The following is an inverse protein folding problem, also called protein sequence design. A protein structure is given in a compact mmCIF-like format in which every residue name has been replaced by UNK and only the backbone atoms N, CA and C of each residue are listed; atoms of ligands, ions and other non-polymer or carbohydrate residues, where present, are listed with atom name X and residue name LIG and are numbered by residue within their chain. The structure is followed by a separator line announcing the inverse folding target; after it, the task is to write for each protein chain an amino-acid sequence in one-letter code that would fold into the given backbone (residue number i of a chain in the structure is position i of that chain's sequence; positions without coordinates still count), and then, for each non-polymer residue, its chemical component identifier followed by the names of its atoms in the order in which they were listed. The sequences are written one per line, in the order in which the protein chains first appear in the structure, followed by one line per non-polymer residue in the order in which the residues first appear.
data_IF_131558254472
#
_entry.id   IF_131558254472
#
_cell.length_a   1.000
_cell.length_b   1.000
_cell.length_c   1.000
_cell.angle_alpha   90.00
_cell.angle_beta   90.00
_cell.angle_gamma   90.00
#
_symmetry.space_group_name_H-M   'P 1'
#
loop_
_entity.id
_entity.type
_entity.pdbx_description
1 polymer ?
#
# COMPACT_ATOMS: atom_id res chain seq x y z
N UNK A 1 -5.29 -3.30 -20.54
CA UNK A 1 -3.55 -2.51 -20.92
C UNK A 1 -4.11 -1.56 -21.57
N UNK A 2 -3.73 -0.17 -22.18
CA UNK A 2 -4.09 0.62 -22.55
C UNK A 2 -3.73 0.47 -24.01
N UNK A 3 -2.17 0.59 -23.60
CA UNK A 3 -0.87 0.33 -24.99
C UNK A 3 -0.23 -0.76 -24.70
N UNK A 4 -0.28 -1.80 -25.23
CA UNK A 4 0.21 -3.12 -25.12
C UNK A 4 1.92 -2.76 -25.60
N UNK A 5 1.91 -2.31 -26.30
CA UNK A 5 3.44 -2.02 -27.21
C UNK A 5 4.48 -1.79 -26.36
N UNK A 6 4.07 -0.35 -25.78
CA UNK A 6 4.91 0.47 -24.78
C UNK A 6 4.78 -0.16 -23.69
N UNK A 7 3.74 -1.08 -23.30
CA UNK A 7 4.52 -2.26 -21.78
C UNK A 7 5.52 -2.64 -22.00
N UNK A 8 5.42 -3.35 -23.51
CA UNK A 8 6.47 -4.37 -23.82
C UNK A 8 7.83 -3.79 -24.08
N UNK A 9 7.55 -2.72 -24.59
CA UNK A 9 9.26 -1.45 -25.01
C UNK A 9 9.83 -1.49 -23.46
N UNK A 10 8.81 -0.94 -22.42
CA UNK A 10 9.16 -0.71 -21.07
C UNK A 10 10.12 -2.09 -20.58
N UNK A 11 9.16 -2.93 -20.52
CA UNK A 11 9.62 -4.21 -20.34
C UNK A 11 10.94 -4.61 -20.50
N UNK A 12 10.89 -4.67 -21.82
CA UNK A 12 12.19 -4.71 -22.37
C UNK A 12 13.41 -3.98 -22.05
N UNK A 13 13.37 -2.73 -21.79
CA UNK A 13 14.00 -1.60 -21.13
C UNK A 13 14.97 -1.34 -20.07
N UNK A 14 13.70 -2.16 -19.18
CA UNK A 14 14.02 -2.46 -17.68
C UNK A 14 14.71 -3.85 -17.43
N UNK A 15 14.31 -4.91 -18.65
CA UNK A 15 15.13 -6.51 -18.40
C UNK A 15 16.44 -6.13 -19.42
N UNK A 16 16.72 -5.11 -20.31
CA UNK A 16 18.44 -4.93 -20.76
C UNK A 16 19.02 -4.10 -19.99
N UNK A 17 18.54 -3.42 -19.10
CA UNK A 17 19.72 -2.32 -17.60
C UNK A 17 19.71 -3.35 -16.56
N UNK A 18 19.15 -4.62 -16.43
CA UNK A 18 19.26 -6.21 -15.52
C UNK A 18 19.08 -5.57 -14.23
N UNK A 19 19.34 -6.66 -13.42
CA UNK A 19 17.87 -6.52 -12.72
C UNK A 19 18.68 -6.17 -11.04
N UNK A 20 19.97 -5.24 -11.32
CA UNK A 20 20.50 -4.76 -10.34
C UNK A 20 20.01 -3.38 -10.34
N UNK A 21 19.17 -2.96 -11.13
CA UNK A 21 19.03 -1.82 -11.67
C UNK A 21 17.00 -1.09 -11.21
N UNK A 22 16.77 -2.60 -10.75
CA UNK A 22 15.22 -2.25 -10.45
C UNK A 22 14.97 -2.35 -8.95
N UNK A 23 14.00 -1.50 -9.13
CA UNK A 23 13.20 -1.57 -7.21
C UNK A 23 11.89 -1.58 -7.47
N UNK A 24 10.91 -2.54 -6.37
CA UNK A 24 9.33 -2.17 -6.35
C UNK A 24 9.37 -1.49 -5.00
N UNK A 25 8.03 -0.64 -6.00
CA UNK A 25 7.00 0.19 -4.89
C UNK A 25 5.73 0.02 -5.09
N UNK A 26 5.13 -0.18 -3.89
CA UNK A 26 3.64 -1.04 -3.79
C UNK A 26 3.20 -0.25 -2.41
N UNK A 27 1.59 -0.21 -2.60
CA UNK A 27 0.69 0.15 -1.81
C UNK A 27 0.66 -1.42 -0.73
N UNK A 28 -0.50 -1.67 0.34
CA UNK A 28 -0.07 -2.41 0.97
C UNK A 28 -1.78 -3.03 0.80
N UNK A 29 -3.03 -2.17 1.22
CA UNK A 29 -3.99 -2.27 1.53
C UNK A 29 -4.92 -2.47 0.36
N UNK A 30 -5.35 -4.10 0.20
CA UNK A 30 -6.07 -3.82 -1.35
C UNK A 30 -5.42 -4.29 -2.36
N UNK A 31 -4.12 -4.04 -2.32
CA UNK A 31 -2.53 -4.53 -3.28
C UNK A 31 -2.16 -5.13 -3.14
N UNK A 32 -1.58 -5.49 -2.01
CA UNK A 32 -0.71 -6.77 -1.35
C UNK A 32 -1.71 -8.04 -0.40
N UNK A 33 -2.77 -7.17 0.09
CA UNK A 33 -3.67 -7.69 0.63
C UNK A 33 -4.87 -8.24 -0.34
N UNK A 34 -5.99 -8.93 0.02
CA UNK A 34 -7.02 -9.32 -1.03
C UNK A 34 -8.22 -7.96 -0.85
N UNK A 35 -8.49 -7.76 -1.84
CA UNK A 35 -9.98 -6.95 -2.08
C UNK A 35 -11.03 -7.73 -0.94
N UNK A 36 -11.49 -8.85 -1.47
CA UNK A 36 -12.20 -9.89 -0.72
C UNK A 36 -12.24 -11.22 -1.04
N UNK A 37 -12.54 -12.30 -0.60
CA UNK A 37 -12.57 -13.68 -0.37
C UNK A 37 -14.06 -13.97 -0.07
N UNK A 38 -14.08 -15.46 -0.91
CA UNK A 38 -15.79 -15.49 -0.78
C UNK A 38 -16.66 -14.76 -0.75
N UNK A 39 -16.88 -13.55 -1.57
CA UNK A 39 -17.68 -12.74 -1.69
C UNK A 39 -17.79 -11.87 -0.31
N UNK A 40 -16.65 -11.96 0.61
CA UNK A 40 -16.88 -11.10 1.84
C UNK A 40 -15.36 -10.41 1.19
N UNK A 41 -15.62 -8.98 1.87
CA UNK A 41 -14.30 -7.95 1.95
C UNK A 41 -13.51 -8.42 3.21
N UNK A 42 -12.23 -8.12 2.40
CA UNK A 42 -10.99 -8.38 3.52
C UNK A 42 -10.78 -7.39 4.04
N UNK A 43 -10.27 -7.02 5.17
CA UNK A 43 -9.89 -5.82 6.14
C UNK A 43 -8.96 -5.23 5.44
N UNK A 44 -8.67 -4.18 5.68
CA UNK A 44 -7.44 -3.48 5.41
C UNK A 44 -6.86 -3.49 7.01
N UNK A 45 -5.31 -2.60 7.09
CA UNK A 45 -4.70 -2.62 8.18
C UNK A 45 -5.71 -1.83 9.38
N UNK A 46 -6.62 -1.19 9.34
CA UNK A 46 -7.30 -0.22 9.62
C UNK A 46 -8.32 -1.14 10.57
N UNK A 47 -9.50 -1.56 9.24
CA UNK A 47 -10.58 -2.44 9.62
C UNK A 47 -9.62 -3.63 10.58
N UNK A 48 -8.45 -4.28 10.21
CA UNK A 48 -8.16 -5.17 11.25
C UNK A 48 -7.90 -4.82 12.81
N UNK A 49 -7.86 -3.39 13.13
CA UNK A 49 -8.09 -2.73 14.19
C UNK A 49 -9.63 -2.47 14.21
N UNK A 50 -10.14 -1.69 13.68
CA UNK A 50 -11.61 -1.66 13.83
C UNK A 50 -12.56 -2.96 14.48
N UNK A 51 -12.47 -3.86 13.14
CA UNK A 51 -13.12 -5.17 13.70
C UNK A 51 -12.76 -5.97 15.07
N UNK A 52 -11.47 -5.43 16.21
CA UNK A 52 -10.96 -5.93 17.46
C UNK A 52 -11.87 -6.12 18.08
N UNK A 53 -11.23 -6.93 19.21
CA UNK A 53 -11.41 -6.54 20.68
C UNK A 53 -10.75 -5.56 21.46
N UNK A 54 -9.50 -4.52 20.48
CA UNK A 54 -9.09 -3.90 21.23
C UNK A 54 -9.51 -2.62 21.25
N UNK A 55 -10.90 -1.98 20.87
CA UNK A 55 -11.86 -0.45 20.69
C UNK A 55 -12.78 -0.93 20.93
N UNK A 56 -13.68 -0.26 21.80
CA UNK A 56 -15.20 -0.15 22.48
C UNK A 56 -16.00 -0.24 21.07
N UNK A 57 -17.21 -0.97 21.18
CA UNK A 57 -18.35 -0.68 20.46
C UNK A 57 -18.93 1.01 20.08
N UNK A 58 -18.90 1.81 21.25
CA UNK A 58 -19.03 3.06 20.99
C UNK A 58 -18.03 3.70 20.15
N UNK A 59 -16.60 3.52 20.36
CA UNK A 59 -15.81 4.18 19.38
C UNK A 59 -16.05 3.55 18.19
N UNK A 60 -16.30 1.88 17.58
CA UNK A 60 -16.50 1.79 16.38
C UNK A 60 -17.78 2.47 15.60
N UNK A 61 -18.49 2.92 16.97
CA UNK A 61 -20.02 3.47 16.33
C UNK A 61 -19.57 5.54 15.83
N UNK A 62 -18.64 5.77 16.79
CA UNK A 62 -18.06 6.69 16.51
C UNK A 62 -16.98 6.97 14.82
N UNK A 63 -16.17 5.59 15.08
CA UNK A 63 -15.04 5.54 13.96
C UNK A 63 -16.30 5.79 12.00
N UNK A 64 -17.63 4.77 12.28
CA UNK A 64 -18.70 4.03 11.46
C UNK A 64 -18.78 5.82 10.97
N UNK A 65 -19.53 6.70 11.49
CA UNK A 65 -19.85 8.14 11.67
C UNK A 65 -18.76 8.71 10.83
N UNK A 66 -17.77 8.20 11.46
CA UNK A 66 -16.49 9.13 10.41
C UNK A 66 -16.49 8.83 8.75
N UNK A 67 -16.41 7.97 8.92
CA UNK A 67 -16.46 7.01 7.28
C UNK A 67 -17.88 7.40 6.56
N UNK A 68 -18.82 7.58 6.94
CA UNK A 68 -20.20 7.87 6.17
C UNK A 68 -20.12 9.35 6.17
N UNK A 69 -19.02 10.24 6.70
CA UNK A 69 -18.92 11.63 6.86
C UNK A 69 -18.15 12.06 5.59
N UNK A 70 -16.51 10.91 5.86
CA UNK A 70 -15.84 11.18 4.93
C UNK A 70 -15.57 10.48 3.47
N UNK A 71 -16.20 9.29 3.66
CA UNK A 71 -15.51 8.48 2.51
C UNK A 71 -16.82 9.07 1.21
N UNK A 72 -17.87 9.83 1.20
CA UNK A 72 -18.16 10.39 -0.13
C UNK A 72 -17.55 11.01 -0.66
N UNK A 73 -17.01 11.87 0.34
CA UNK A 73 -16.09 12.90 -0.22
C UNK A 73 -14.49 12.44 -0.54
N UNK A 74 -14.01 11.58 -0.29
CA UNK A 74 -12.95 10.99 -0.78
C UNK A 74 -13.15 10.38 -2.37
N UNK A 75 -14.13 9.98 -2.56
CA UNK A 75 -14.34 9.46 -3.73
C UNK A 75 -15.02 10.19 -4.67
N UNK A 76 -15.24 11.19 -4.17
CA UNK A 76 -16.19 12.20 -4.96
C UNK A 76 -15.49 12.90 -6.11
N UNK A 77 -15.64 12.13 -7.44
CA UNK A 77 -14.65 12.51 -8.62
C UNK A 77 -14.92 14.29 -9.11
N UNK A 78 -16.23 14.96 -8.44
CA UNK A 78 -16.55 16.19 -8.58
C UNK A 78 -15.91 17.09 -8.05
N UNK A 79 -14.56 16.87 -7.00
CA UNK A 79 -14.17 17.58 -6.00
C UNK A 79 -12.53 17.70 -6.49
N UNK A 80 -11.72 18.57 -6.58
CA UNK A 80 -10.08 18.25 -6.89
C UNK A 80 -9.27 17.34 -5.87
N UNK A 81 -7.95 16.64 -5.82
CA UNK A 81 -7.44 16.57 -4.50
C UNK A 81 -6.58 17.69 -3.62
N UNK A 82 -6.79 19.12 -4.35
CA UNK A 82 -6.56 19.92 -3.18
C UNK A 82 -7.25 20.53 -2.42
N UNK A 83 -8.83 19.87 -2.81
CA UNK A 83 -10.48 20.46 -2.00
C UNK A 83 -10.29 19.49 -1.11
N UNK A 84 -10.04 18.16 -1.38
CA UNK A 84 -10.01 17.02 -0.59
C UNK A 84 -8.95 16.51 0.61
N UNK A 85 -7.76 17.35 0.01
CA UNK A 85 -6.69 17.20 0.96
C UNK A 85 -6.72 17.90 2.67
N UNK A 86 -7.57 18.83 2.51
CA UNK A 86 -7.71 18.92 4.38
C UNK A 86 -8.71 18.28 5.00
N UNK A 87 -9.55 17.65 4.03
CA UNK A 87 -10.58 17.03 4.83
C UNK A 87 -10.42 15.74 4.86
N UNK A 88 -9.18 15.14 4.10
CA UNK A 88 -8.99 14.05 4.45
C UNK A 88 -7.67 14.20 5.79
N UNK A 89 -7.11 15.32 5.89
CA UNK A 89 -6.14 15.31 7.38
C UNK A 89 -7.47 15.48 8.76
N UNK A 90 -8.54 16.09 7.92
CA UNK A 90 -9.20 16.40 9.60
C UNK A 90 -9.91 14.97 9.86
N UNK A 91 -10.07 13.90 8.74
CA UNK A 91 -11.61 12.71 8.86
C UNK A 91 -10.19 11.71 9.90
N UNK A 92 -8.82 11.79 9.45
CA UNK A 92 -7.67 10.90 10.11
C UNK A 92 -7.37 11.32 11.31
N UNK A 93 -6.92 12.52 11.36
CA UNK A 93 -6.77 13.31 12.79
C UNK A 93 -8.12 12.46 13.59
N UNK A 94 -9.17 12.84 13.54
CA UNK A 94 -10.06 12.74 14.26
C UNK A 94 -9.95 11.20 14.79
N UNK A 95 -9.81 10.30 13.64
CA UNK A 95 -10.32 8.72 13.68
C UNK A 95 -8.52 8.60 14.65
N UNK A 96 -7.42 9.02 14.52
CA UNK A 96 -6.55 8.25 15.51
C UNK A 96 -6.55 8.49 16.94
N UNK A 97 -7.23 10.02 16.90
CA UNK A 97 -7.51 10.53 18.27
C UNK A 97 -8.29 9.82 19.04
N UNK A 98 -9.59 9.06 18.39
CA UNK A 98 -10.43 7.99 18.85
C UNK A 98 -9.54 6.89 19.23
N UNK A 99 -8.78 6.42 18.23
CA UNK A 99 -7.70 5.20 18.70
C UNK A 99 -6.71 5.74 19.81
N UNK A 100 -6.19 6.70 19.73
CA UNK A 100 -5.73 7.01 21.35
C UNK A 100 -6.43 6.47 22.75
N UNK A 101 -7.49 7.46 22.64
CA UNK A 101 -8.49 7.26 23.88
C UNK A 101 -8.61 6.07 24.12
N UNK A 102 -8.70 4.59 22.92
CA UNK A 102 -9.00 3.35 23.29
C UNK A 102 -7.79 2.90 24.44
N UNK A 103 -6.53 3.22 24.50
CA UNK A 103 -5.59 2.74 25.33
C UNK A 103 -4.75 1.56 24.76
N UNK A 104 -4.70 1.40 23.63
CA UNK A 104 -4.55 0.10 22.72
C UNK A 104 -3.25 -0.02 22.81
N UNK A 105 -3.11 -1.31 23.69
CA UNK A 105 -1.44 -2.21 24.36
C UNK A 105 -0.74 -2.81 22.90
N UNK A 106 0.34 -2.55 22.98
CA UNK A 106 1.43 -2.80 21.73
C UNK A 106 1.16 -4.82 21.55
N UNK A 107 1.43 -5.02 22.76
CA UNK A 107 1.71 -6.66 22.77
C UNK A 107 0.35 -7.36 22.56
N UNK A 108 -0.91 -6.92 22.36
CA UNK A 108 -2.09 -7.10 21.82
C UNK A 108 -2.12 -7.43 20.23
N UNK A 109 -1.17 -6.19 19.66
CA UNK A 109 -1.21 -6.15 17.92
C UNK A 109 -1.10 -7.36 17.33
N UNK A 110 -0.27 -8.58 17.86
CA UNK A 110 0.00 -9.66 17.44
C UNK A 110 -1.31 -10.75 17.20
N UNK A 111 -1.89 -11.26 18.56
CA UNK A 111 -2.62 -11.54 18.48
C UNK A 111 -4.13 -10.71 17.95
N UNK A 112 -4.68 -9.71 18.00
CA UNK A 112 -5.40 -9.06 16.97
C UNK A 112 -4.92 -9.63 15.35
N UNK A 113 -4.03 -9.64 15.13
CA UNK A 113 -3.71 -9.90 13.58
C UNK A 113 -4.29 -11.19 13.30
N UNK A 114 -3.29 -11.79 14.50
CA UNK A 114 -3.58 -13.22 14.00
C UNK A 114 -4.91 -14.11 14.16
N UNK A 115 -6.07 -12.96 14.87
CA UNK A 115 -7.34 -13.08 14.76
C UNK A 115 -8.41 -12.69 13.51
N UNK A 116 -7.46 -12.06 13.15
CA UNK A 116 -8.61 -11.33 11.82
C UNK A 116 -8.19 -11.89 10.48
N UNK A 117 -9.18 -11.79 9.52
CA UNK A 117 -9.76 -12.42 8.43
C UNK A 117 -9.05 -11.51 7.44
N UNK A 118 -7.44 -11.56 7.84
CA UNK A 118 -6.85 -10.69 6.47
C UNK A 118 -6.12 -11.95 5.92
N UNK A 119 -5.84 -11.37 4.39
CA UNK A 119 -5.35 -12.25 3.81
C UNK A 119 -5.02 -11.57 2.32
N UNK A 120 -3.30 -11.61 2.33
CA UNK A 120 -2.30 -11.62 1.07
C UNK A 120 -2.86 -12.25 -0.08
N UNK A 121 -2.69 -11.37 -0.75
CA UNK A 121 -3.12 -12.23 -2.45
C UNK A 121 -2.38 -13.31 -2.76
N UNK A 122 -3.25 -14.07 -3.61
CA UNK A 122 -2.53 -15.55 -3.81
C UNK A 122 -1.24 -15.38 -4.22
N UNK A 123 -0.04 -16.08 -3.81
CA UNK A 123 1.38 -16.17 -5.04
C UNK A 123 2.09 -14.71 -4.00
N UNK A 124 2.11 -14.22 -3.02
CA UNK A 124 2.45 -13.21 -2.13
C UNK A 124 3.92 -14.27 -1.87
N UNK A 125 3.93 -15.37 -1.32
CA UNK A 125 4.95 -16.12 -1.04
C UNK A 125 5.80 -15.63 -2.43
N UNK A 126 5.85 -16.24 -3.29
CA UNK A 126 7.00 -15.91 -4.45
C UNK A 126 7.15 -14.87 -5.26
N UNK A 127 6.29 -13.59 -4.38
CA UNK A 127 6.63 -11.97 -4.83
C UNK A 127 7.71 -11.88 -3.80
N UNK A 128 7.64 -12.21 -2.47
CA UNK A 128 8.42 -11.27 -1.43
C UNK A 128 9.78 -12.21 -1.32
N UNK A 129 9.35 -13.73 -1.53
CA UNK A 129 10.84 -14.09 -1.76
C UNK A 129 11.76 -14.20 -2.84
N UNK A 130 11.31 -13.92 -3.63
CA UNK A 130 11.78 -13.76 -4.86
C UNK A 130 12.30 -12.16 -5.67
N UNK A 131 11.70 -11.50 -4.69
CA UNK A 131 12.35 -9.80 -4.63
C UNK A 131 13.66 -10.15 -3.42
N UNK A 132 13.75 -11.04 -2.65
CA UNK A 132 14.62 -10.88 -1.49
C UNK A 132 15.58 -12.05 -2.11
N UNK A 133 15.56 -13.03 -2.92
CA UNK A 133 16.51 -13.15 -3.41
C UNK A 133 17.57 -12.63 -4.83
N UNK A 134 16.93 -12.11 -5.22
CA UNK A 134 17.73 -11.51 -6.32
C UNK A 134 17.99 -9.95 -5.67
N UNK A 135 17.81 -9.73 -4.83
CA UNK A 135 17.90 -8.25 -3.79
C UNK A 135 17.57 -7.53 -4.09
N UNK A 136 15.85 -7.28 -4.48
CA UNK A 136 15.27 -6.38 -5.09
C UNK A 136 14.61 -5.27 -4.05
N UNK A 137 14.83 -4.11 -3.53
CA UNK A 137 14.39 -3.25 -2.38
C UNK A 137 13.20 -3.35 -3.00
N UNK A 138 12.61 -3.46 -2.13
CA UNK A 138 10.66 -3.67 -1.97
C UNK A 138 10.53 -2.19 -0.96
N UNK A 139 9.34 -0.98 -1.55
CA UNK A 139 9.39 -0.30 -0.43
C UNK A 139 7.72 -0.25 -0.38
N UNK A 140 7.19 -0.68 0.94
CA UNK A 140 5.63 -0.53 1.19
C UNK A 140 5.39 0.87 1.53
N UNK A 141 4.67 1.14 0.61
CA UNK A 141 4.06 2.75 0.98
C UNK A 141 2.54 2.65 1.36
N UNK A 142 2.10 2.83 2.51
CA UNK A 142 0.82 2.34 2.53
C UNK A 142 0.25 3.77 3.59
N UNK A 143 -0.71 4.25 3.20
CA UNK A 143 -1.74 5.01 4.39
C UNK A 143 -2.48 4.14 5.53
N UNK A 144 -2.44 3.55 5.79
CA UNK A 144 -2.67 1.95 6.56
C UNK A 144 -2.31 2.32 8.36
N UNK A 145 -2.34 1.34 8.98
CA UNK A 145 -1.41 1.54 9.88
C UNK A 145 -0.25 0.01 10.02
N UNK A 146 1.13 1.02 10.54
CA UNK A 146 2.06 0.55 10.20
C UNK A 146 3.00 -0.53 11.00
N UNK A 147 2.26 -1.00 12.28
CA UNK A 147 2.30 -1.88 12.81
C UNK A 147 1.70 -3.31 13.02
N UNK A 148 0.43 -2.77 12.21
CA UNK A 148 -0.59 -3.30 12.12
C UNK A 148 0.16 -4.45 10.48
N UNK A 149 0.27 -3.38 9.30
CA UNK A 149 0.99 -4.13 8.20
C UNK A 149 2.28 -5.09 8.35
N UNK A 150 3.48 -4.46 9.28
CA UNK A 150 4.55 -5.16 9.57
C UNK A 150 4.37 -6.51 10.47
N UNK A 151 3.05 -6.35 11.29
CA UNK A 151 2.56 -7.84 11.88
C UNK A 151 2.06 -8.57 10.90
N UNK A 152 1.48 -8.29 10.55
CA UNK A 152 0.85 -9.09 9.09
C UNK A 152 1.47 -9.64 7.89
N UNK A 153 2.81 -9.13 7.26
CA UNK A 153 3.60 -10.05 6.64
C UNK A 153 4.69 -10.46 7.67
N UNK A 154 4.97 -10.10 8.70
CA UNK A 154 5.57 -11.00 9.96
C UNK A 154 5.15 -12.49 10.05
N UNK A 155 3.98 -12.10 10.39
CA UNK A 155 3.17 -13.34 10.86
C UNK A 155 2.89 -14.68 9.39
N UNK A 156 3.04 -13.85 8.16
CA UNK A 156 2.98 -14.94 7.14
C UNK A 156 4.41 -14.93 7.09
N UNK A 157 5.45 -14.42 7.42
CA UNK A 157 6.92 -14.99 7.20
C UNK A 157 7.42 -14.56 5.76
N UNK A 158 6.95 -13.44 5.50
CA UNK A 158 7.93 -12.70 4.49
C UNK A 158 8.40 -11.02 4.96
N UNK A 159 7.92 -10.44 5.72
CA UNK A 159 8.93 -9.62 6.52
C UNK A 159 10.88 -9.61 5.97
N UNK A 160 11.39 -10.00 5.19
CA UNK A 160 12.46 -10.06 4.53
C UNK A 160 13.20 -8.60 4.33
N UNK A 161 14.92 -8.83 4.92
CA UNK A 161 15.64 -7.53 5.34
C UNK A 161 16.01 -6.38 3.69
N UNK A 162 15.26 -6.81 2.71
CA UNK A 162 14.93 -6.03 1.54
C UNK A 162 14.05 -5.31 1.54
N UNK A 163 13.04 -5.64 2.64
CA UNK A 163 11.45 -4.84 2.83
C UNK A 163 11.53 -3.20 3.83
N UNK A 164 10.96 -2.30 3.28
CA UNK A 164 11.11 -0.86 3.86
C UNK A 164 9.20 -0.87 3.47
N UNK A 165 9.10 -0.31 5.32
CA UNK A 165 7.85 0.23 4.88
C UNK A 165 7.90 1.63 5.20
N UNK A 166 7.04 2.21 4.76
CA UNK A 166 6.10 3.87 4.72
C UNK A 166 4.70 4.06 5.10
N UNK A 167 4.03 4.04 6.55
CA UNK A 167 3.31 4.06 7.19
C UNK A 167 2.79 4.84 7.88
N UNK A 168 1.43 5.02 8.33
CA UNK A 168 1.38 5.77 9.87
C UNK A 168 1.38 4.36 10.86
N UNK A 169 2.80 4.57 11.67
CA UNK A 169 3.33 4.41 12.93
C UNK A 169 2.46 4.75 14.13
N UNK A 170 2.20 3.65 14.94
CA UNK A 170 1.75 4.10 16.18
C UNK A 170 2.93 4.55 16.99
N UNK A 171 2.83 5.22 17.99
CA UNK A 171 3.93 5.71 19.04
C UNK A 171 3.16 5.41 20.23
N UNK A 172 4.04 4.26 21.12
CA UNK A 172 3.61 4.00 22.00
C UNK A 172 4.39 4.58 23.59
N UNK A 173 3.85 4.15 24.72
CA UNK A 173 3.97 4.93 26.26
C UNK A 173 5.07 3.85 26.44
N UNK A 174 5.88 4.30 27.34
CA UNK A 174 6.97 3.33 27.99
C UNK A 174 5.96 2.37 28.35
N UNK A 175 4.97 2.35 28.92
CA UNK A 175 4.06 1.17 29.19
C UNK A 175 3.72 0.28 28.22
N UNK A 176 3.66 0.72 26.95
CA UNK A 176 3.40 -0.03 25.94
C UNK A 176 2.00 0.22 25.44
N UNK A 177 1.52 1.37 25.37
CA UNK A 177 0.10 1.66 25.66
C UNK A 177 -0.03 3.26 24.52
N UNK A 178 -0.58 2.97 23.29
CA UNK A 178 -1.27 3.87 22.13
C UNK A 178 -0.94 5.36 23.00
N UNK A 179 -0.64 6.37 22.76
CA UNK A 179 -0.25 7.88 22.92
C UNK A 179 -0.55 8.84 21.85
N UNK A 180 -0.15 8.31 20.52
CA UNK A 180 -0.02 9.10 19.41
C UNK A 180 0.51 8.15 18.29
N UNK A 181 0.37 8.73 17.07
CA UNK A 181 1.22 8.32 15.78
C UNK A 181 1.88 9.05 15.47
N UNK A 182 3.62 8.63 14.98
CA UNK A 182 4.39 8.93 14.79
C UNK A 182 4.73 9.85 13.22
N UNK A 183 5.35 10.63 13.30
CA UNK A 183 6.08 11.34 12.06
C UNK A 183 4.37 12.16 11.31
N UNK A 184 4.61 12.58 10.03
CA UNK A 184 3.31 13.08 9.48
C UNK A 184 2.46 11.90 8.99
N UNK A 185 1.27 12.15 9.00
CA UNK A 185 -0.11 11.74 8.88
C UNK A 185 0.44 11.01 7.05
N UNK A 186 0.09 9.85 6.78
CA UNK A 186 0.24 9.18 5.04
C UNK A 186 -1.52 8.97 4.83
N UNK A 187 -1.96 9.54 4.40
CA UNK A 187 -3.53 8.92 3.66
C UNK A 187 -3.73 9.33 2.26
N UNK A 188 -4.07 8.81 1.09
CA UNK A 188 -4.96 8.32 0.07
C UNK A 188 -4.20 9.79 -1.20
N UNK A 189 -4.07 10.81 -0.41
CA UNK A 189 -3.65 11.73 -1.33
C UNK A 189 -2.71 12.52 -1.33
N UNK A 190 -1.51 11.84 0.09
CA UNK A 190 -0.26 12.69 0.40
C UNK A 190 1.07 11.80 -0.12
N UNK A 191 1.12 10.57 -0.61
CA UNK A 191 2.01 9.72 -0.98
C UNK A 191 2.90 10.56 -1.49
N UNK A 192 2.34 11.53 -2.50
CA UNK A 192 3.41 12.19 -3.29
C UNK A 192 4.78 12.66 -1.94
N UNK A 193 3.94 13.80 -1.33
CA UNK A 193 4.95 14.40 -0.06
C UNK A 193 5.47 13.92 0.34
N UNK A 194 5.18 12.44 1.27
CA UNK A 194 5.95 11.26 1.71
C UNK A 194 6.88 10.45 1.65
N UNK A 195 6.77 10.36 -0.80
CA UNK A 195 7.70 10.29 -1.17
C UNK A 195 9.21 11.02 -1.61
N UNK A 196 8.46 12.19 -1.52
CA UNK A 196 9.52 13.53 -1.66
C UNK A 196 10.11 13.87 0.06
N UNK A 197 9.46 13.39 1.13
CA UNK A 197 10.47 13.49 2.55
C UNK A 197 11.14 12.39 2.72
N UNK A 198 11.06 11.80 2.24
CA UNK A 198 12.09 10.26 2.58
C UNK A 198 13.43 10.41 1.81
N UNK A 199 13.99 11.66 1.27
CA UNK A 199 14.88 11.11 0.11
C UNK A 199 16.23 10.46 0.17
N UNK A 200 16.53 10.24 1.65
CA UNK A 200 17.73 9.69 2.36
C UNK A 200 17.35 8.19 1.55
N UNK A 201 16.42 7.37 2.18
CA UNK A 201 16.33 6.02 1.35
C UNK A 201 16.70 6.47 -0.37
N UNK A 202 15.95 7.06 -0.75
CA UNK A 202 15.23 7.09 -2.61
C UNK A 202 17.23 7.41 -2.74
N UNK A 203 18.03 8.04 -2.28
CA UNK A 203 19.54 8.56 -2.22
C UNK A 203 20.13 7.29 -2.14
N UNK A 204 20.16 6.50 -1.08
CA UNK A 204 20.39 5.18 -0.94
C UNK A 204 20.26 4.05 -2.04
N UNK A 205 18.90 4.05 -2.78
CA UNK A 205 18.81 3.46 -3.92
C UNK A 205 18.61 4.03 -5.47
N UNK A 206 19.65 4.96 -5.79
CA UNK A 206 20.27 5.14 -6.76
C UNK A 206 20.30 4.87 -8.35
N UNK A 207 21.07 3.64 -7.63
CA UNK A 207 20.99 2.54 -8.81
C UNK A 207 20.03 1.96 -9.23
N UNK A 208 18.88 2.06 -8.69
CA UNK A 208 17.66 1.45 -9.04
C UNK A 208 16.72 2.16 -9.58
N UNK A 209 17.04 2.50 -10.51
CA UNK A 209 16.55 3.46 -11.79
C UNK A 209 15.07 3.27 -12.22
N UNK A 210 15.23 1.94 -12.39
CA UNK A 210 13.66 0.88 -13.09
C UNK A 210 12.56 0.71 -11.73
N UNK A 211 11.50 1.35 -11.67
CA UNK A 211 10.55 1.05 -10.66
C UNK A 211 9.30 0.02 -11.37
N UNK A 212 8.65 -0.76 -10.35
CA UNK A 212 8.00 -1.45 -10.76
C UNK A 212 6.89 -0.93 -9.39
N UNK A 213 5.73 -0.24 -10.26
CA UNK A 213 4.67 0.40 -9.37
C UNK A 213 3.34 -0.56 -9.19
N UNK A 214 3.39 -0.65 -8.02
CA UNK A 214 2.07 -1.71 -7.75
C UNK A 214 1.29 -1.45 -7.11
N UNK A 215 -0.23 -0.44 -7.41
CA UNK A 215 -1.38 0.24 -6.73
C UNK A 215 -2.65 0.01 -6.92
N UNK A 216 -3.73 -0.10 -5.81
CA UNK A 216 -4.92 -0.19 -6.43
C UNK A 216 -6.02 1.31 -6.42
N UNK A 217 -5.01 2.44 -5.99
CA UNK A 217 -6.17 3.57 -6.07
C UNK A 217 -4.94 4.21 -6.79
N UNK A 218 -5.93 5.31 -7.42
CA UNK A 218 -5.13 6.84 -8.33
C UNK A 218 -4.17 7.37 -7.64
N UNK A 219 -4.08 7.67 -6.21
CA UNK A 219 -3.19 7.97 -5.10
C UNK A 219 -1.94 7.73 -5.50
N UNK A 220 -2.04 6.35 -5.60
CA UNK A 220 -0.45 5.03 -5.43
C UNK A 220 0.43 5.64 -6.39
N UNK A 221 -0.11 6.28 -7.87
CA UNK A 221 1.02 6.37 -9.16
C UNK A 221 1.96 7.64 -8.94
N UNK A 222 1.88 8.22 -7.43
CA UNK A 222 2.47 9.22 -6.77
C UNK A 222 3.83 9.03 -6.10
N UNK A 223 3.68 7.21 -5.91
CA UNK A 223 4.24 6.82 -4.73
C UNK A 223 6.30 7.18 -4.99
N UNK A 224 6.26 6.87 -6.91
CA UNK A 224 7.61 6.92 -7.20
C UNK A 224 8.11 8.31 -7.01
N UNK A 225 7.17 9.34 -6.65
CA UNK A 225 7.72 10.69 -7.31
C UNK A 225 9.31 11.03 -6.21
N UNK A 226 9.57 10.61 -5.25
CA UNK A 226 10.81 10.51 -4.89
C UNK A 226 12.54 10.05 -5.24
N UNK A 227 11.92 9.04 -6.23
CA UNK A 227 12.97 8.43 -7.39
C UNK A 227 13.91 9.44 -8.02
N UNK A 228 15.08 9.22 -7.46
CA UNK A 228 16.11 9.84 -8.25
C UNK A 228 16.66 9.24 -9.42
N UNK A 229 16.34 10.15 -10.93
CA UNK A 229 17.17 9.69 -11.75
C UNK A 229 16.39 8.26 -12.81
N UNK A 230 14.90 8.27 -12.37
CA UNK A 230 14.32 7.24 -12.81
C UNK A 230 14.30 7.35 -14.41
N UNK A 231 14.38 6.09 -15.34
CA UNK A 231 14.99 5.79 -16.63
C UNK A 231 13.45 4.71 -17.02
N UNK A 232 12.63 3.86 -16.09
CA UNK A 232 11.56 3.37 -16.74
C UNK A 232 10.90 3.37 -15.54
N UNK A 233 9.12 3.28 -15.62
CA UNK A 233 8.62 3.09 -14.51
C UNK A 233 7.16 2.03 -15.47
N UNK A 234 7.02 0.96 -14.90
CA UNK A 234 6.12 0.22 -15.27
C UNK A 234 4.83 0.47 -14.32
N UNK A 235 3.19 0.37 -14.47
CA UNK A 235 2.66 0.85 -13.72
C UNK A 235 1.71 -0.46 -13.43
N UNK A 236 1.35 -0.65 -12.63
CA UNK A 236 0.07 -1.98 -12.20
C UNK A 236 -0.58 -1.54 -11.26
N UNK A 237 -1.63 -1.82 -11.78
CA UNK A 237 -2.99 -1.03 -10.95
C UNK A 237 -4.35 -2.20 -10.57
N UNK A 238 -4.62 -2.38 -9.49
CA UNK A 238 -5.69 -3.18 -8.94
C UNK A 238 -6.61 -2.54 -9.12
N UNK A 239 -7.95 -2.66 -10.43
CA UNK A 239 -8.95 -2.11 -10.12
C UNK A 239 -10.08 -3.36 -9.04
N UNK A 240 -10.58 -3.04 -8.20
CA UNK A 240 -10.94 -3.93 -7.28
C UNK A 240 -12.81 -3.88 -6.77
N UNK A 241 -13.04 -2.51 -7.39
CA UNK A 241 -14.18 -2.05 -7.40
C UNK A 241 -15.07 -1.40 -8.42
N UNK A 242 -15.92 -0.97 -8.44
CA UNK A 242 -16.62 0.39 -9.27
C UNK A 242 -16.16 0.39 -11.10
N UNK A 243 -15.92 -1.04 -11.45
CA UNK A 243 -15.12 -1.15 -12.43
C UNK A 243 -15.99 -0.30 -13.80
N UNK A 244 -16.81 -0.25 -14.17
CA UNK A 244 -17.33 0.08 -15.13
C UNK A 244 -17.32 1.83 -14.70
N UNK A 245 -17.44 2.43 -13.53
CA UNK A 245 -17.57 3.90 -13.15
C UNK A 245 -16.02 4.11 -13.53
N UNK A 246 -14.86 2.98 -13.28
CA UNK A 246 -13.65 3.52 -12.50
C UNK A 246 -12.13 3.06 -13.71
N UNK A 247 -13.33 2.51 -14.92
CA UNK A 247 -11.65 1.42 -15.56
C UNK A 247 -11.53 2.69 -16.61
N UNK A 248 -12.03 3.50 -17.37
CA UNK A 248 -11.42 4.62 -17.91
C UNK A 248 -10.32 4.96 -17.37
N UNK A 249 -10.46 5.95 -16.27
CA UNK A 249 -9.41 6.72 -15.78
C UNK A 249 -8.21 5.57 -15.03
N UNK A 250 -8.27 4.41 -14.72
CA UNK A 250 -7.16 3.29 -14.22
C UNK A 250 -6.80 2.75 -15.68
N UNK A 251 -7.09 2.68 -16.48
CA UNK A 251 -6.32 2.45 -18.17
C UNK A 251 -6.10 3.79 -18.32
N UNK A 252 -6.18 4.81 -18.29
CA UNK A 252 -5.55 6.14 -18.77
C UNK A 252 -3.94 6.46 -17.64
N UNK A 253 -4.13 5.64 -16.62
CA UNK A 253 -3.46 6.26 -15.75
C UNK A 253 -1.95 5.02 -14.83
N UNK A 254 -2.53 3.81 -15.65
CA UNK A 254 -1.78 2.54 -15.05
C UNK A 254 -1.71 1.24 -16.72
N UNK A 255 -0.22 1.11 -16.87
CA UNK A 255 -0.07 0.76 -18.02
C UNK A 255 -0.61 -1.08 -17.98
N UNK A 256 -0.52 -1.69 -16.72
CA UNK A 256 -1.43 -2.71 -16.86
C UNK A 256 -2.46 -2.70 -15.66
N UNK A 257 -4.03 -2.81 -15.99
CA UNK A 257 -5.07 -2.89 -15.19
C UNK A 257 -5.68 -4.57 -14.90
N UNK A 258 -5.75 -4.87 -13.51
CA UNK A 258 -5.64 -6.06 -13.17
C UNK A 258 -7.06 -6.16 -12.45
N UNK A 259 -8.61 -6.34 -13.13
CA UNK A 259 -9.59 -6.20 -12.89
C UNK A 259 -10.22 -7.32 -11.96
N UNK A 260 -10.92 -6.85 -10.97
CA UNK A 260 -11.30 -8.07 -9.48
C UNK A 260 -10.15 -9.28 -9.38
N UNK A 261 -8.65 -8.91 -9.81
CA UNK A 261 -7.98 -9.75 -9.51
C UNK A 261 -7.11 -10.07 -7.88
N UNK A 262 -7.49 -11.46 -7.78
CA UNK A 262 -7.06 -11.58 -6.12
C UNK A 262 -6.05 -12.22 -6.25
N UNK A 263 -5.44 -12.09 -6.81
CA UNK A 263 -3.80 -12.56 -7.04
C UNK A 263 -2.44 -11.91 -7.72
N UNK A 264 -1.53 -12.42 -7.42
CA UNK A 264 0.19 -12.15 -7.61
C UNK A 264 0.68 -12.83 -9.10
N UNK A 265 -0.62 -12.97 -9.70
CA UNK A 265 0.57 -13.61 -10.93
C UNK A 265 1.42 -12.91 -12.02
N UNK A 266 0.33 -11.77 -12.09
CA UNK A 266 1.00 -11.07 -13.18
C UNK A 266 2.27 -9.94 -12.63
N UNK A 267 2.23 -9.61 -11.42
CA UNK A 267 3.13 -9.05 -10.84
C UNK A 267 4.58 -9.95 -10.98
N UNK A 268 4.10 -11.63 -10.25
CA UNK A 268 5.33 -12.80 -10.56
C UNK A 268 5.59 -13.02 -11.72
N UNK A 269 5.03 -13.08 -12.88
CA UNK A 269 5.37 -13.12 -14.28
C UNK A 269 6.29 -12.07 -14.64
N UNK A 270 6.34 -11.05 -14.38
CA UNK A 270 7.07 -9.97 -14.74
C UNK A 270 8.43 -9.96 -14.13
N UNK A 271 7.94 -10.08 -12.70
CA UNK A 271 9.43 -10.47 -12.01
C UNK A 271 10.26 -11.60 -12.31
N UNK A 272 9.97 -12.35 -12.30
CA UNK A 272 10.70 -13.44 -13.59
C UNK A 272 11.06 -13.67 -14.38
N UNK A 273 10.22 -12.44 -15.20
CA UNK A 273 10.34 -12.62 -16.65
C UNK A 273 11.83 -11.03 -16.72
N UNK A 274 12.08 -10.45 -15.71
CA UNK A 274 12.73 -9.27 -15.47
C UNK A 274 14.14 -9.87 -14.89
N UNK A 275 14.10 -10.56 -14.64
CA UNK A 275 14.90 -11.67 -13.44
C UNK A 275 15.66 -12.92 -14.10
N UNK A 276 15.09 -12.89 -15.45
CA UNK A 276 15.58 -14.57 -16.12
C UNK A 276 16.83 -13.77 -17.00
N UNK A 277 18.09 -14.31 -16.08
CA UNK A 277 19.26 -13.92 -16.59
C UNK A 277 19.04 -15.01 -18.57
N UNK A 278 19.83 -13.79 -19.48
CA UNK A 278 20.12 -14.31 -20.75
C UNK A 278 21.58 -14.75 -20.57
#
# INVERSE_FOLDING_TARGET
MRDPQRVEEIIKAMQKAGTSTIQVISDFDMTLTRFAYNGKRCPTSHNILDNSKLISEECKAQLKDLLNTYYPIEIDSKRTAEEKLPLMVEWWTKAHTLLVQQRIRKDLLKDMVKESDVMLREGYQLFFDHLQEHSIPLLIFSAGLGDVLEEVIRQAGVFHPNVKVFSNYMDFDETGVLKAFKGELIHIYNKREGALLNTGHFQELKSRHNVLLVGDSLGDLTMADGVHSMENILKIGFLNDKVEERKTSYLNAYDIVLVKDETMEVPNALLLHLTSTK
#
